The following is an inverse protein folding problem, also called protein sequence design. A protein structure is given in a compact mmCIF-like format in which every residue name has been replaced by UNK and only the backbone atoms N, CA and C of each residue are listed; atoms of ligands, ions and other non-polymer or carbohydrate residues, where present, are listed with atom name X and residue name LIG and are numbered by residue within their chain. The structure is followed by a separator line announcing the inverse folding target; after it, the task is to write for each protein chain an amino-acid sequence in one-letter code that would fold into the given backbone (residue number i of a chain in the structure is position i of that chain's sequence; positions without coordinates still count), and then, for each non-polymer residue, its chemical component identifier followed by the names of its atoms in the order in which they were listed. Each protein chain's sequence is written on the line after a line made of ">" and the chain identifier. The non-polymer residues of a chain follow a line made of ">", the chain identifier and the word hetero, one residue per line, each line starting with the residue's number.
data_IF_088617346161
#
_entry.id   IF_088617346161
#
_cell.length_a   1.000
_cell.length_b   1.000
_cell.length_c   1.000
_cell.angle_alpha   90.00
_cell.angle_beta   90.00
_cell.angle_gamma   90.00
#
_symmetry.space_group_name_H-M   'P 1'
#
loop_
_entity.id
_entity.type
_entity.pdbx_description
1 polymer ?
#
# COMPACT_ATOMS: atom_id res chain seq x y z
N UNK A 1 -68.79 -45.37 0.14
CA UNK A 1 -67.95 -46.23 0.11
C UNK A 1 -66.35 -45.68 0.44
N UNK A 2 -65.36 -45.40 1.31
CA UNK A 2 -65.48 -46.24 2.78
C UNK A 2 -64.11 -47.37 1.95
N UNK A 3 -63.08 -47.24 2.80
CA UNK A 3 -62.34 -47.14 4.43
C UNK A 3 -60.92 -46.71 4.19
N UNK A 4 -60.82 -45.57 4.73
CA UNK A 4 -59.80 -45.90 6.00
C UNK A 4 -58.62 -46.76 6.04
N UNK A 5 -57.03 -46.30 6.64
CA UNK A 5 -56.33 -45.26 7.46
C UNK A 5 -54.59 -46.30 7.24
N UNK A 6 -53.94 -45.09 7.35
CA UNK A 6 -53.10 -44.73 8.54
C UNK A 6 -51.67 -45.23 8.83
N UNK A 7 -50.50 -44.18 9.54
CA UNK A 7 -49.24 -44.50 10.38
C UNK A 7 -48.26 -44.46 9.54
N UNK A 8 -47.78 -42.99 10.38
CA UNK A 8 -46.54 -43.08 11.17
C UNK A 8 -45.16 -42.32 10.36
N UNK A 9 -45.21 -41.17 10.45
CA UNK A 9 -43.78 -40.38 10.67
C UNK A 9 -43.23 -40.39 12.03
N UNK A 10 -41.46 -41.45 11.94
CA UNK A 10 -40.66 -40.43 12.70
C UNK A 10 -39.44 -39.67 12.55
N UNK A 11 -39.39 -38.41 12.59
CA UNK A 11 -38.21 -37.64 13.19
C UNK A 11 -38.06 -36.35 12.61
N UNK A 12 -38.58 -35.60 13.74
CA UNK A 12 -38.33 -34.18 14.42
C UNK A 12 -37.47 -33.82 15.70
N UNK A 13 -36.65 -33.49 15.68
CA UNK A 13 -36.04 -32.58 16.85
C UNK A 13 -36.54 -31.15 17.23
N UNK A 14 -37.07 -31.35 18.32
CA UNK A 14 -37.89 -30.29 19.46
C UNK A 14 -37.11 -28.81 19.00
N UNK A 15 -38.38 -27.96 19.02
CA UNK A 15 -38.66 -26.18 19.08
C UNK A 15 -38.52 -26.57 20.58
N UNK A 16 -38.03 -26.15 21.70
CA UNK A 16 -38.17 -25.78 23.24
C UNK A 16 -37.68 -24.29 23.36
N UNK A 17 -39.07 -23.40 23.84
CA UNK A 17 -39.36 -22.07 23.99
C UNK A 17 -38.37 -21.30 25.52
N UNK A 18 -38.32 -19.96 24.64
CA UNK A 18 -37.53 -19.06 25.67
C UNK A 18 -37.63 -19.02 26.78
N UNK A 19 -37.37 -18.57 27.40
CA UNK A 19 -36.98 -17.63 28.81
C UNK A 19 -35.82 -17.14 29.15
N UNK A 20 -36.13 -15.06 29.52
CA UNK A 20 -35.13 -14.59 30.29
C UNK A 20 -34.15 -14.11 29.76
N UNK A 21 -34.53 -13.00 29.63
CA UNK A 21 -32.93 -11.55 29.44
C UNK A 21 -32.47 -11.43 31.34
N UNK A 22 -31.58 -10.90 31.44
CA UNK A 22 -30.86 -9.51 32.07
C UNK A 22 -29.64 -8.84 31.04
N UNK A 23 -30.22 -8.28 31.28
CA UNK A 23 -29.14 -6.79 30.80
C UNK A 23 -28.05 -6.90 30.86
N UNK A 24 -27.00 -6.29 29.88
CA UNK A 24 -25.78 -6.05 29.91
C UNK A 24 -25.51 -4.40 29.65
N UNK A 25 -25.05 -3.35 30.69
CA UNK A 25 -24.42 -2.55 30.44
C UNK A 25 -23.16 -2.17 29.55
N UNK A 26 -23.51 -0.97 28.59
CA UNK A 26 -21.98 -0.39 27.74
C UNK A 26 -21.07 0.19 28.48
N UNK A 27 -20.46 -0.70 28.39
CA UNK A 27 -19.07 0.54 28.82
C UNK A 27 -17.38 0.44 27.91
N UNK A 28 -17.60 1.81 27.40
CA UNK A 28 -16.47 2.12 26.38
C UNK A 28 -15.43 2.17 27.14
N UNK A 29 -14.83 1.58 26.42
CA UNK A 29 -13.21 1.69 26.79
C UNK A 29 -12.29 2.61 25.55
N UNK A 30 -12.44 3.88 25.74
CA UNK A 30 -11.45 4.73 24.86
C UNK A 30 -10.19 4.61 25.16
N UNK A 31 -9.26 4.18 24.94
CA UNK A 31 -7.43 4.74 25.61
C UNK A 31 -6.21 4.21 24.80
N UNK A 32 -6.15 5.03 23.87
CA UNK A 32 -4.97 5.26 23.19
C UNK A 32 -3.80 5.22 24.14
N UNK A 33 -2.82 4.71 24.22
CA UNK A 33 -1.62 5.21 24.97
C UNK A 33 -0.12 5.50 24.42
N UNK A 34 -0.59 7.01 24.19
CA UNK A 34 1.27 7.65 23.59
C UNK A 34 0.41 9.26 23.95
N UNK A 35 1.02 9.78 25.22
CA UNK A 35 1.80 11.17 25.44
C UNK A 35 2.83 11.20 26.65
N UNK A 36 3.73 11.66 26.51
CA UNK A 36 4.79 11.80 27.48
C UNK A 36 4.31 13.48 27.34
N UNK A 37 4.78 14.21 28.52
CA UNK A 37 5.38 15.64 28.38
C UNK A 37 6.71 15.39 28.78
N UNK A 38 6.86 16.75 28.22
CA UNK A 38 8.72 17.25 29.06
C UNK A 38 8.89 18.35 29.94
N UNK A 39 9.98 18.27 30.09
CA UNK A 39 10.34 19.09 31.04
C UNK A 39 11.84 19.41 31.71
N UNK A 40 12.42 20.98 31.42
CA UNK A 40 13.66 21.10 31.04
C UNK A 40 14.68 21.35 32.06
N UNK A 41 15.65 21.69 31.98
CA UNK A 41 16.96 22.87 32.30
C UNK A 41 17.83 21.98 33.48
N UNK A 42 19.31 22.12 33.57
CA UNK A 42 19.79 22.35 34.39
C UNK A 42 21.38 22.30 33.84
N UNK A 43 22.16 23.39 33.72
CA UNK A 43 23.95 23.23 33.04
C UNK A 43 24.60 23.44 34.77
N UNK A 44 25.73 22.97 35.30
CA UNK A 44 26.83 23.37 35.43
C UNK A 44 27.93 22.91 35.45
N UNK A 45 29.27 23.80 35.11
CA UNK A 45 30.80 23.35 34.73
C UNK A 45 30.86 23.41 35.39
N UNK A 46 32.62 22.09 35.59
CA UNK A 46 33.73 22.08 35.88
C UNK A 46 34.29 21.36 35.97
N UNK A 47 35.52 21.71 35.58
CA UNK A 47 36.94 20.84 34.57
C UNK A 47 37.71 20.60 35.96
N UNK A 48 37.44 18.50 36.19
CA UNK A 48 38.84 18.33 36.72
C UNK A 48 39.59 17.26 36.24
N UNK A 49 41.10 17.45 36.20
CA UNK A 49 41.95 16.52 36.14
C UNK A 49 41.84 14.33 35.75
N UNK A 50 42.53 14.25 34.46
CA UNK A 50 42.65 12.92 34.54
C UNK A 50 43.95 12.47 35.92
N UNK A 51 43.45 11.17 36.51
CA UNK A 51 43.68 11.03 37.09
C UNK A 51 43.94 8.97 36.18
N UNK A 52 44.85 8.88 35.91
CA UNK A 52 44.89 7.34 35.34
C UNK A 52 44.97 6.12 36.69
N UNK A 53 43.94 5.44 36.85
CA UNK A 53 44.39 4.44 37.98
C UNK A 53 44.25 3.19 37.02
N UNK A 54 45.09 2.40 36.84
CA UNK A 54 45.03 1.01 36.37
C UNK A 54 44.38 0.12 37.78
N UNK A 55 42.94 -0.16 37.60
CA UNK A 55 42.42 -0.98 38.49
C UNK A 55 41.86 -1.64 37.14
N UNK A 56 42.48 -3.40 37.50
CA UNK A 56 42.39 -4.22 36.69
C UNK A 56 40.66 -4.94 37.20
N UNK A 57 39.67 -4.62 36.76
CA UNK A 57 38.20 -5.28 36.70
C UNK A 57 38.37 -6.91 36.37
N UNK A 58 38.19 -7.49 37.21
CA UNK A 58 38.29 -9.09 36.77
C UNK A 58 36.38 -8.93 36.05
N UNK A 59 36.33 -9.81 34.73
CA UNK A 59 34.69 -9.66 34.76
C UNK A 59 33.97 -10.20 35.63
N UNK A 60 32.69 -9.40 35.91
CA UNK A 60 31.59 -9.85 36.84
C UNK A 60 31.15 -11.29 36.63
N UNK A 61 31.07 -12.49 37.48
CA UNK A 61 30.78 -13.28 37.62
C UNK A 61 29.07 -13.30 36.91
N UNK A 62 28.44 -12.24 37.07
CA UNK A 62 27.40 -11.93 36.25
C UNK A 62 26.85 -12.11 34.57
N UNK A 63 28.12 -11.54 33.96
CA UNK A 63 28.97 -11.65 32.43
C UNK A 63 29.21 -12.95 32.39
N UNK A 64 30.04 -13.53 32.65
CA UNK A 64 30.44 -14.97 32.61
C UNK A 64 29.49 -16.00 32.66
N UNK A 65 28.39 -15.45 33.35
CA UNK A 65 27.21 -16.41 33.60
C UNK A 65 26.37 -15.94 32.22
N UNK A 66 26.27 -15.24 31.85
CA UNK A 66 25.21 -15.00 30.58
C UNK A 66 25.44 -15.43 29.53
N UNK A 67 27.07 -15.48 29.37
CA UNK A 67 27.49 -16.48 28.11
C UNK A 67 27.49 -18.32 28.20
N UNK A 68 27.47 -18.11 29.67
CA UNK A 68 27.12 -20.15 29.75
C UNK A 68 25.91 -20.50 29.87
N UNK A 69 24.69 -19.95 29.64
CA UNK A 69 23.70 -20.35 29.38
C UNK A 69 22.99 -19.12 27.85
N UNK A 70 23.51 -18.91 27.31
CA UNK A 70 23.06 -18.36 25.80
C UNK A 70 23.28 -19.35 25.36
N UNK A 71 21.89 -19.57 24.24
CA UNK A 71 21.53 -20.36 23.40
C UNK A 71 23.04 -20.10 22.17
N UNK A 72 22.97 -21.08 21.50
CA UNK A 72 24.27 -21.12 20.69
C UNK A 72 24.05 -19.97 19.61
N UNK A 73 22.94 -19.64 18.86
CA UNK A 73 22.30 -18.42 18.45
C UNK A 73 22.77 -16.95 19.27
N UNK A 74 22.72 -16.74 20.51
CA UNK A 74 22.64 -15.65 21.07
C UNK A 74 24.65 -15.63 20.87
N UNK A 75 25.34 -16.67 21.32
CA UNK A 75 26.54 -17.00 21.04
C UNK A 75 27.32 -16.24 19.70
N UNK A 76 26.32 -16.99 18.84
CA UNK A 76 26.78 -16.40 16.90
C UNK A 76 26.16 -15.00 17.12
N UNK A 77 25.70 -14.45 17.25
CA UNK A 77 24.97 -13.27 17.57
C UNK A 77 25.78 -12.39 18.39
N UNK A 78 26.45 -12.57 19.39
CA UNK A 78 27.27 -11.46 20.36
C UNK A 78 28.48 -11.73 19.47
N UNK A 79 28.75 -12.86 18.75
CA UNK A 79 30.75 -12.86 18.24
C UNK A 79 30.21 -12.08 16.65
N UNK A 80 28.93 -12.08 16.35
CA UNK A 80 28.95 -11.41 15.01
C UNK A 80 29.02 -12.21 13.97
N UNK A 81 28.84 -13.41 14.08
CA UNK A 81 29.41 -14.46 12.88
C UNK A 81 28.10 -15.00 12.59
N UNK A 82 26.84 -14.30 12.55
CA UNK A 82 25.98 -14.18 11.20
C UNK A 82 26.47 -14.52 9.90
N UNK A 83 25.80 -15.08 8.78
CA UNK A 83 25.97 -15.07 7.45
C UNK A 83 25.39 -13.43 7.01
N UNK A 84 24.68 -12.77 7.87
CA UNK A 84 23.23 -11.51 7.52
C UNK A 84 24.64 -10.25 8.16
N UNK A 85 25.18 -9.88 7.40
CA UNK A 85 25.56 -8.11 7.98
C UNK A 85 24.45 -7.56 8.51
N UNK A 86 24.22 -6.87 9.34
CA UNK A 86 23.25 -5.69 9.86
C UNK A 86 23.97 -4.52 10.02
N UNK A 87 25.43 -4.58 9.98
CA UNK A 87 26.22 -2.89 11.00
C UNK A 87 27.23 -2.74 9.22
N UNK A 88 27.31 -3.32 8.29
CA UNK A 88 28.19 -3.58 7.64
C UNK A 88 28.21 -1.92 6.81
N UNK A 89 29.34 -1.47 6.35
CA UNK A 89 29.68 -0.44 5.50
C UNK A 89 28.48 -0.50 4.45
N UNK A 90 27.72 0.54 4.21
CA UNK A 90 26.84 0.79 2.92
C UNK A 90 27.52 0.93 1.99
N UNK A 91 29.08 1.16 1.76
CA UNK A 91 29.90 1.20 0.42
C UNK A 91 29.94 0.09 -0.14
N UNK A 92 30.52 -0.59 1.18
CA UNK A 92 30.74 -2.27 0.58
C UNK A 92 29.04 -3.19 0.24
N UNK A 93 28.13 -2.62 -0.15
CA UNK A 93 27.07 -2.85 -0.84
C UNK A 93 27.52 -3.38 -1.96
N UNK A 94 27.15 -5.14 -2.36
CA UNK A 94 26.60 -5.50 -3.35
C UNK A 94 25.96 -5.36 -4.51
N UNK A 95 25.60 -5.57 -5.34
CA UNK A 95 24.23 -4.68 -6.53
C UNK A 95 23.50 -5.93 -5.67
N UNK A 96 21.98 -6.35 -5.35
CA UNK A 96 20.27 -6.63 -5.65
C UNK A 96 20.61 -8.06 -6.43
N UNK A 97 20.52 -9.07 -5.78
CA UNK A 97 20.14 -10.27 -6.95
C UNK A 97 19.27 -9.99 -8.34
N UNK A 98 19.48 -10.85 -9.21
CA UNK A 98 18.74 -10.88 -10.12
C UNK A 98 16.99 -10.53 -9.78
N UNK A 99 16.40 -9.59 -10.57
CA UNK A 99 15.16 -9.42 -10.21
C UNK A 99 14.35 -11.00 -10.42
N UNK A 100 14.36 -12.23 -11.75
CA UNK A 100 13.95 -13.12 -11.33
C UNK A 100 13.84 -13.65 -10.26
N UNK A 101 15.18 -14.22 -9.80
CA UNK A 101 15.62 -14.83 -8.57
C UNK A 101 14.56 -14.14 -7.00
N UNK A 102 14.67 -12.39 -7.01
CA UNK A 102 13.53 -11.82 -6.43
C UNK A 102 12.14 -12.22 -6.44
N UNK A 103 11.51 -12.21 -7.82
CA UNK A 103 10.37 -12.75 -7.80
C UNK A 103 10.15 -14.26 -7.41
N UNK A 104 10.79 -15.21 -8.07
CA UNK A 104 10.29 -16.51 -7.69
C UNK A 104 10.68 -17.09 -6.38
N UNK A 105 11.56 -16.12 -5.17
CA UNK A 105 11.72 -15.82 -4.27
C UNK A 105 10.35 -15.74 -3.31
N UNK A 106 9.80 -14.40 -4.12
CA UNK A 106 8.58 -13.75 -3.29
C UNK A 106 7.19 -14.91 -3.93
N UNK A 107 7.38 -15.34 -4.91
CA UNK A 107 5.92 -16.42 -5.11
C UNK A 107 6.21 -17.90 -4.36
N UNK A 108 7.35 -17.98 -3.92
CA UNK A 108 7.59 -19.33 -3.32
C UNK A 108 7.40 -19.38 -1.87
N UNK A 109 7.72 -17.70 -1.40
CA UNK A 109 7.18 -17.50 0.23
C UNK A 109 6.04 -17.36 0.61
N UNK A 110 5.30 -16.80 -0.71
CA UNK A 110 3.87 -16.58 -1.22
C UNK A 110 3.48 -18.26 -0.65
N UNK A 111 3.26 -18.63 -2.19
CA UNK A 111 2.67 -20.08 -2.02
C UNK A 111 2.95 -20.86 -0.94
N UNK A 112 4.10 -21.23 -0.46
CA UNK A 112 4.34 -21.78 1.05
C UNK A 112 3.40 -21.22 2.24
N UNK A 113 2.99 -20.19 2.30
CA UNK A 113 3.05 -19.81 3.41
C UNK A 113 1.02 -19.62 3.00
N UNK A 114 0.32 -19.33 2.05
CA UNK A 114 -0.96 -19.60 1.87
C UNK A 114 -1.10 -20.76 1.76
N UNK A 115 -0.44 -21.78 1.25
CA UNK A 115 -1.04 -23.19 0.94
C UNK A 115 -1.41 -23.75 2.62
N UNK A 116 -1.56 -23.02 3.85
CA UNK A 116 -1.84 -23.67 5.04
C UNK A 116 -2.64 -22.93 5.25
N UNK A 117 -3.70 -21.95 4.66
CA UNK A 117 -4.67 -21.98 5.05
C UNK A 117 -6.10 -21.55 4.29
N UNK A 118 -6.09 -22.69 3.18
CA UNK A 118 -7.46 -23.43 3.02
C UNK A 118 -7.94 -24.23 3.90
N UNK A 119 -9.75 -24.49 3.77
CA UNK A 119 -9.96 -24.85 4.88
C UNK A 119 -9.74 -25.09 6.62
N UNK A 120 -9.21 -23.88 6.77
CA UNK A 120 -8.79 -23.65 8.32
C UNK A 120 -9.15 -22.23 8.63
N UNK A 121 -9.26 -21.93 9.91
CA UNK A 121 -10.43 -20.37 10.22
C UNK A 121 -9.14 -19.42 10.12
N UNK A 122 -7.63 -19.39 9.72
CA UNK A 122 -6.61 -18.52 9.06
C UNK A 122 -7.30 -18.35 7.96
N UNK A 123 -8.47 -18.86 6.79
CA UNK A 123 -8.72 -18.72 5.49
C UNK A 123 -9.11 -17.05 5.30
N UNK A 124 -9.80 -16.93 6.94
CA UNK A 124 -10.93 -15.42 6.99
C UNK A 124 -9.52 -14.27 7.35
N UNK A 125 -8.37 -14.60 7.23
CA UNK A 125 -7.76 -13.64 7.57
C UNK A 125 -6.43 -13.17 6.80
N UNK A 126 -6.22 -14.48 4.87
CA UNK A 126 -6.03 -13.91 4.37
C UNK A 126 -5.67 -12.67 3.83
N UNK A 127 -6.69 -11.51 3.41
CA UNK A 127 -7.29 -10.29 3.25
C UNK A 127 -6.13 -9.73 3.84
N UNK A 128 -5.83 -9.29 5.32
CA UNK A 128 -5.12 -8.29 6.29
C UNK A 128 -3.82 -9.05 6.09
N UNK A 129 -3.35 -10.75 6.53
CA UNK A 129 -1.89 -11.14 6.04
C UNK A 129 -1.50 -10.84 4.75
N UNK A 130 -2.19 -10.81 3.99
CA UNK A 130 -1.86 -10.50 1.96
C UNK A 130 -1.33 -9.51 2.34
N UNK A 131 -2.33 -8.07 2.48
CA UNK A 131 -1.96 -7.10 2.23
C UNK A 131 -0.45 -6.92 3.00
N UNK A 132 -0.50 -7.26 4.27
CA UNK A 132 0.56 -6.90 5.15
C UNK A 132 1.74 -7.27 4.12
N UNK A 133 1.95 -8.53 3.93
CA UNK A 133 2.93 -8.74 2.85
C UNK A 133 3.13 -8.48 2.36
N UNK A 134 2.27 -7.98 0.96
CA UNK A 134 3.03 -6.42 0.00
C UNK A 134 3.51 -5.69 1.09
N UNK A 135 2.96 -4.74 2.06
CA UNK A 135 3.41 -3.49 2.59
C UNK A 135 4.32 -3.86 3.18
N UNK A 136 5.16 -4.81 3.30
CA UNK A 136 6.50 -5.46 3.89
C UNK A 136 7.35 -4.98 2.83
N UNK A 137 7.60 -4.74 1.75
CA UNK A 137 8.34 -4.14 0.74
C UNK A 137 7.60 -3.52 0.38
N UNK A 138 6.73 -2.73 -0.18
CA UNK A 138 6.64 -1.23 -0.04
C UNK A 138 7.53 -0.59 1.17
N UNK A 139 6.83 -0.58 2.63
CA UNK A 139 7.86 -0.14 3.54
C UNK A 139 9.51 0.17 3.49
N UNK A 140 10.10 -1.28 2.86
CA UNK A 140 11.38 -1.14 2.96
C UNK A 140 12.20 -0.60 1.36
N UNK A 141 10.74 -0.45 0.46
CA UNK A 141 11.16 0.59 -1.04
C UNK A 141 11.13 2.22 0.03
N UNK A 142 10.07 2.72 0.43
CA UNK A 142 9.74 3.46 0.87
C UNK A 142 11.13 4.53 1.84
N UNK A 143 11.31 3.15 2.54
CA UNK A 143 12.81 3.69 3.52
C UNK A 143 14.00 4.27 2.72
N UNK A 144 13.88 3.14 1.89
CA UNK A 144 15.04 3.68 1.01
C UNK A 144 15.35 4.85 -0.03
N UNK A 145 13.91 5.13 -0.46
CA UNK A 145 13.48 6.64 -1.09
C UNK A 145 13.62 8.04 -0.16
N UNK A 146 13.77 7.09 1.23
CA UNK A 146 13.54 8.57 2.21
C UNK A 146 15.34 8.63 2.63
N UNK A 147 15.90 7.81 1.78
CA UNK A 147 17.79 8.14 1.66
C UNK A 147 18.05 7.94 0.84
N UNK A 148 17.54 7.99 -0.24
CA UNK A 148 18.01 8.84 -1.47
C UNK A 148 17.71 9.79 -1.82
N UNK A 149 16.49 10.31 -1.16
CA UNK A 149 16.63 12.12 -0.89
C UNK A 149 17.48 12.67 -0.12
N UNK A 150 17.85 12.35 1.23
CA UNK A 150 18.64 12.51 1.86
C UNK A 150 20.45 12.45 1.62
N UNK A 151 20.73 11.47 0.42
CA UNK A 151 21.84 11.22 -0.49
C UNK A 151 21.61 12.56 -1.34
N UNK A 152 20.60 12.78 -2.15
CA UNK A 152 20.48 13.71 -2.88
C UNK A 152 20.67 14.97 -2.67
N UNK A 153 20.14 15.81 -1.37
CA UNK A 153 21.00 16.56 -0.59
C UNK A 153 21.91 16.46 -0.07
N UNK A 154 22.95 15.81 0.29
CA UNK A 154 24.08 15.53 0.61
C UNK A 154 25.04 16.08 -0.84
N UNK A 155 24.47 15.44 -1.77
CA UNK A 155 25.59 15.68 -3.23
C UNK A 155 25.22 17.13 -3.68
N UNK A 156 23.92 17.92 -3.31
CA UNK A 156 24.18 18.95 -3.53
C UNK A 156 24.58 19.83 -2.78
N UNK A 157 24.80 19.98 -1.71
CA UNK A 157 26.06 20.46 -0.66
C UNK A 157 27.52 20.01 -1.03
N UNK A 158 27.59 18.99 -1.24
CA UNK A 158 29.08 18.48 -1.88
C UNK A 158 29.10 19.70 -3.23
N UNK A 159 28.30 19.48 -4.25
CA UNK A 159 28.25 20.58 -5.20
C UNK A 159 28.62 21.88 -5.46
N UNK A 160 27.81 22.48 -3.67
CA UNK A 160 27.96 24.03 -3.72
C UNK A 160 29.19 24.19 -3.15
N UNK A 161 29.94 23.29 -2.73
CA UNK A 161 31.33 23.08 -1.59
C UNK A 161 32.50 23.15 -2.37
N UNK A 162 32.51 22.74 -3.70
CA UNK A 162 33.42 22.30 -4.43
C UNK A 162 34.15 22.97 -4.90
N UNK A 163 35.36 22.41 -4.28
CA UNK A 163 36.58 23.48 -4.65
C UNK A 163 37.69 22.95 -5.42
N UNK A 164 37.02 22.22 -6.61
CA UNK A 164 38.33 21.73 -7.51
C UNK A 164 39.57 20.72 -6.66
N UNK A 165 39.64 20.32 -5.57
CA UNK A 165 39.89 19.43 -4.75
C UNK A 165 39.60 17.53 -5.28
N UNK A 166 41.00 16.95 -5.37
CA UNK A 166 40.59 15.48 -5.46
C UNK A 166 39.97 14.62 -4.69
N UNK A 167 40.10 15.28 -3.04
CA UNK A 167 39.35 14.98 -2.04
C UNK A 167 38.22 15.13 -2.43
N UNK A 168 37.44 16.23 -2.74
CA UNK A 168 36.22 16.78 -2.69
C UNK A 168 35.62 16.06 -4.03
N UNK A 169 36.25 16.06 -4.97
CA UNK A 169 35.90 15.43 -5.69
C UNK A 169 35.41 13.54 -5.87
N UNK A 170 36.33 12.72 -4.97
CA UNK A 170 36.06 11.50 -4.76
C UNK A 170 35.27 11.30 -3.22
N UNK A 171 35.12 12.19 -2.43
CA UNK A 171 33.68 12.31 -1.82
C UNK A 171 32.38 12.35 -2.27
N UNK A 172 32.14 13.02 -3.42
CA UNK A 172 30.85 13.35 -4.36
C UNK A 172 30.86 12.26 -5.30
N UNK A 173 32.14 11.41 -5.88
CA UNK A 173 31.48 10.34 -6.20
C UNK A 173 30.83 9.14 -5.76
N UNK A 174 31.62 9.28 -4.05
CA UNK A 174 31.53 8.10 -3.50
C UNK A 174 29.86 8.30 -2.74
N UNK A 175 29.28 9.26 -2.56
CA UNK A 175 27.79 9.46 -2.78
C UNK A 175 27.16 9.61 -3.30
N UNK A 176 27.39 9.36 -4.94
CA UNK A 176 26.96 9.15 -5.88
C UNK A 176 26.85 7.69 -5.80
N UNK A 177 27.69 6.97 -6.18
CA UNK A 177 27.79 5.93 -6.00
C UNK A 177 26.75 5.01 -4.84
N UNK A 178 26.93 5.35 -3.56
CA UNK A 178 26.06 4.93 -2.46
C UNK A 178 24.76 5.41 -2.80
N UNK A 179 24.05 6.41 -3.03
CA UNK A 179 23.14 6.99 -4.08
C UNK A 179 22.54 6.05 -4.57
N UNK A 180 23.24 5.60 -5.65
CA UNK A 180 23.04 4.74 -7.13
C UNK A 180 22.77 3.21 -6.29
N UNK A 181 23.66 2.73 -5.48
CA UNK A 181 23.05 1.32 -4.90
C UNK A 181 22.07 1.48 -4.09
N UNK A 182 21.48 2.29 -3.25
CA UNK A 182 20.09 2.18 -2.41
C UNK A 182 19.10 2.70 -3.55
N UNK A 183 19.17 3.09 -4.71
CA UNK A 183 18.13 3.23 -6.13
C UNK A 183 18.39 1.72 -6.19
N UNK A 184 19.33 1.32 -6.36
CA UNK A 184 19.07 -0.60 -6.67
C UNK A 184 18.17 -1.35 -5.83
N UNK A 185 18.56 -1.19 -4.69
CA UNK A 185 18.08 -2.28 -3.10
C UNK A 185 16.44 -1.29 -3.49
N UNK A 186 16.23 -0.05 -3.84
CA UNK A 186 15.19 0.22 -3.60
C UNK A 186 13.59 -0.36 -5.02
N UNK A 187 14.41 -0.08 -6.47
CA UNK A 187 14.27 -0.96 -7.18
C UNK A 187 13.67 -2.25 -7.01
N UNK A 188 14.57 -2.92 -6.06
CA UNK A 188 14.90 -4.54 -5.87
C UNK A 188 13.50 -4.57 -5.13
N UNK A 189 13.21 -3.68 -3.85
CA UNK A 189 12.06 -4.05 -3.12
C UNK A 189 10.45 -3.88 -3.63
N UNK A 190 11.00 -2.88 -4.99
CA UNK A 190 9.32 -2.25 -5.76
C UNK A 190 9.30 -3.75 -6.76
N UNK A 191 10.24 -4.31 -7.22
CA UNK A 191 9.66 -5.38 -7.60
C UNK A 191 9.09 -6.22 -7.02
N UNK A 192 9.80 -7.03 -5.58
CA UNK A 192 9.09 -7.69 -4.72
C UNK A 192 7.53 -7.43 -4.50
N UNK A 193 7.39 -6.43 -4.09
CA UNK A 193 6.16 -5.84 -3.87
C UNK A 193 5.38 -5.86 -4.56
N UNK A 194 5.80 -5.83 -5.77
CA UNK A 194 4.89 -5.51 -7.62
C UNK A 194 4.30 -6.97 -7.26
N UNK A 195 5.34 -7.94 -7.17
CA UNK A 195 5.05 -9.97 -7.45
C UNK A 195 4.46 -9.96 -6.44
N UNK A 196 4.18 -9.50 -4.79
CA UNK A 196 3.39 -10.00 -4.23
C UNK A 196 2.02 -9.19 -4.11
N UNK A 197 2.03 -8.16 -4.69
CA UNK A 197 0.53 -7.35 -4.81
C UNK A 197 -0.02 -8.43 -6.05
N UNK A 198 0.45 -9.14 -7.41
CA UNK A 198 -0.25 -9.97 -8.29
C UNK A 198 -0.51 -11.20 -7.26
N UNK A 199 0.27 -11.90 -6.42
CA UNK A 199 -0.51 -12.67 -5.81
C UNK A 199 -1.19 -12.44 -5.44
N UNK A 200 -1.86 -11.67 -4.11
CA UNK A 200 -2.61 -10.69 -3.28
C UNK A 200 -3.81 -10.84 -4.44
N UNK A 201 -3.81 -9.97 -5.35
CA UNK A 201 -4.97 -10.20 -6.54
C UNK A 201 -5.34 -11.02 -7.03
N UNK A 202 -4.19 -11.60 -7.20
CA UNK A 202 -4.81 -13.78 -7.68
C UNK A 202 -5.42 -14.26 -6.87
N UNK A 203 -5.03 -14.38 -5.26
CA UNK A 203 -5.65 -14.87 -4.09
C UNK A 203 -7.12 -14.33 -3.68
N UNK A 204 -6.99 -12.90 -3.77
CA UNK A 204 -8.22 -12.41 -3.12
C UNK A 204 -9.64 -11.58 -4.30
N UNK A 205 -8.91 -11.87 -5.27
CA UNK A 205 -9.57 -10.93 -6.48
C UNK A 205 -9.65 -9.48 -6.13
N UNK A 206 -8.80 -8.98 -5.11
CA UNK A 206 -8.75 -7.21 -4.86
C UNK A 206 -7.15 -6.48 -5.10
N UNK A 207 -7.52 -5.57 -5.61
CA UNK A 207 -6.11 -4.73 -5.64
C UNK A 207 -5.74 -4.18 -4.66
N UNK A 208 -4.15 -4.22 -4.32
CA UNK A 208 -3.29 -3.89 -3.44
C UNK A 208 -3.43 -2.53 -3.61
N UNK A 209 -3.83 -1.79 -2.37
CA UNK A 209 -3.66 -0.17 -2.49
C UNK A 209 -2.84 0.11 -0.82
N UNK A 210 -1.84 0.68 -1.30
CA UNK A 210 -1.56 1.35 -0.24
C UNK A 210 -2.03 2.48 1.08
N UNK A 211 -1.79 2.31 1.86
CA UNK A 211 -2.80 2.89 2.87
C UNK A 211 -2.68 4.52 2.22
N UNK A 212 -1.23 4.99 1.72
CA UNK A 212 -1.13 6.98 1.31
C UNK A 212 -0.46 6.65 0.13
N UNK A 213 -1.03 7.72 -0.51
CA UNK A 213 -0.22 7.60 -2.30
C UNK A 213 -0.89 7.16 -2.89
N UNK A 214 -0.05 7.19 -4.09
CA UNK A 214 -0.31 6.51 -4.93
C UNK A 214 1.13 5.16 -5.52
N UNK A 215 1.10 3.99 -5.98
CA UNK A 215 1.75 2.28 -6.12
C UNK A 215 2.61 3.11 -7.60
N UNK A 216 3.58 4.18 -6.74
CA UNK A 216 5.04 4.09 -7.95
C UNK A 216 6.31 3.50 -7.91
N UNK A 217 6.74 3.15 -8.94
CA UNK A 217 7.63 2.95 -9.32
C UNK A 217 8.57 3.36 -9.96
N UNK A 218 10.05 4.02 -9.01
CA UNK A 218 11.05 4.92 -9.67
C UNK A 218 12.12 4.20 -10.50
N UNK A 219 12.32 3.41 -10.20
CA UNK A 219 13.65 2.88 -11.38
C UNK A 219 15.14 3.29 -10.58
N UNK A 220 16.12 2.78 -11.47
CA UNK A 220 17.75 3.54 -11.21
C UNK A 220 17.85 4.47 -11.73
N UNK A 221 19.32 5.06 -11.49
CA UNK A 221 19.67 5.89 -12.36
C UNK A 221 20.91 5.56 -12.86
N UNK A 222 21.07 4.70 -13.71
CA UNK A 222 22.00 4.16 -14.89
C UNK A 222 23.01 5.40 -15.11
N UNK A 223 23.97 4.64 -14.85
CA UNK A 223 25.46 4.91 -15.70
C UNK A 223 25.94 6.52 -15.46
N UNK A 224 25.32 7.33 -14.31
CA UNK A 224 26.08 8.66 -14.48
C UNK A 224 27.39 8.93 -13.53
N UNK A 225 28.03 9.44 -13.32
CA UNK A 225 29.21 9.60 -12.45
C UNK A 225 29.11 11.21 -12.23
N UNK A 226 28.74 12.29 -13.21
CA UNK A 226 28.22 13.84 -13.33
C UNK A 226 26.90 14.23 -12.07
N UNK A 227 27.63 15.03 -10.57
CA UNK A 227 26.73 14.98 -10.07
C UNK A 227 25.04 15.67 -10.32
N UNK A 228 25.41 16.70 -11.07
CA UNK A 228 24.33 17.51 -11.82
C UNK A 228 23.83 16.86 -12.81
N UNK A 229 24.15 15.97 -13.62
CA UNK A 229 23.46 15.12 -14.57
C UNK A 229 22.68 13.53 -13.71
N UNK A 230 23.35 13.31 -12.58
CA UNK A 230 22.75 12.12 -11.59
C UNK A 230 21.02 12.92 -10.67
N UNK A 231 21.24 14.03 -10.34
CA UNK A 231 20.36 14.89 -10.14
C UNK A 231 18.99 15.81 -10.86
N UNK A 232 19.43 15.71 -11.93
CA UNK A 232 18.59 16.53 -13.24
C UNK A 232 17.75 14.93 -13.58
N UNK A 233 18.38 13.97 -13.93
CA UNK A 233 17.79 12.40 -14.47
C UNK A 233 17.00 11.43 -12.90
N UNK A 234 17.50 11.95 -11.61
CA UNK A 234 16.79 11.32 -10.88
C UNK A 234 15.54 12.26 -10.44
N UNK A 235 15.34 13.77 -10.84
CA UNK A 235 14.24 14.71 -11.10
C UNK A 235 13.47 14.39 -12.09
N UNK A 236 13.78 14.00 -13.38
CA UNK A 236 13.24 13.53 -14.58
C UNK A 236 12.60 12.32 -14.05
N UNK A 237 13.12 11.23 -13.79
CA UNK A 237 12.32 9.73 -13.17
C UNK A 237 10.98 9.72 -12.08
N UNK A 238 11.37 10.99 -11.56
CA UNK A 238 10.65 11.12 -10.23
C UNK A 238 9.65 12.26 -10.95
N UNK A 239 9.37 12.37 -11.47
CA UNK A 239 8.35 13.59 -12.99
C UNK A 239 7.60 12.23 -13.62
N UNK A 240 8.44 11.26 -14.32
CA UNK A 240 8.02 10.42 -15.11
C UNK A 240 7.35 9.23 -14.30
N UNK A 241 7.28 8.96 -13.00
CA UNK A 241 6.90 7.86 -12.50
C UNK A 241 6.01 8.58 -11.57
N UNK A 242 5.65 9.93 -11.60
CA UNK A 242 4.57 10.38 -11.32
C UNK A 242 3.26 10.89 -12.17
N UNK A 243 3.92 10.50 -13.65
CA UNK A 243 3.23 10.85 -14.62
C UNK A 243 2.15 10.23 -15.16
N UNK A 244 1.24 9.98 -14.91
CA UNK A 244 0.10 8.75 -15.84
C UNK A 244 0.03 9.16 -17.50
N UNK A 245 0.20 8.30 -18.24
CA UNK A 245 0.15 8.46 -19.50
C UNK A 245 -1.01 7.88 -20.08
N UNK A 246 -1.75 8.47 -20.99
CA UNK A 246 -2.66 8.12 -21.45
C UNK A 246 -4.48 9.01 -21.38
N UNK A 247 -5.10 8.92 -21.54
CA UNK A 247 -6.31 9.28 -21.26
C UNK A 247 -6.96 8.55 -20.24
N UNK A 248 -7.24 10.11 -19.43
CA UNK A 248 -8.29 9.87 -17.97
C UNK A 248 -9.48 9.76 -18.26
N UNK A 249 -9.86 8.60 -17.50
CA UNK A 249 -11.46 8.08 -17.10
C UNK A 249 -11.76 7.90 -15.55
N UNK A 250 -12.57 8.74 -15.40
CA UNK A 250 -13.19 9.02 -13.75
C UNK A 250 -13.82 7.60 -13.88
N UNK A 251 -13.83 6.90 -12.67
CA UNK A 251 -14.40 5.90 -12.38
C UNK A 251 -15.15 6.48 -10.82
N UNK A 252 -16.70 6.22 -10.28
CA UNK A 252 -16.85 6.46 -9.10
C UNK A 252 -17.95 6.17 -8.80
N UNK A 253 -18.51 5.36 -7.42
CA UNK A 253 -19.79 5.30 -7.28
C UNK A 253 -19.49 4.77 -5.33
N UNK A 254 -20.59 4.43 -5.00
CA UNK A 254 -20.85 4.30 -3.54
C UNK A 254 -20.56 2.72 -2.80
N UNK A 255 -21.01 2.35 -1.58
CA UNK A 255 -20.54 0.88 -1.02
C UNK A 255 -21.77 0.33 -1.59
N UNK A 256 -22.00 -0.98 -2.46
CA UNK A 256 -23.69 -1.01 -2.40
C UNK A 256 -23.74 -2.73 -1.56
N UNK A 257 -25.29 -2.29 -1.27
CA UNK A 257 -25.54 -3.92 -0.60
C UNK A 257 -26.80 -4.46 -1.41
N UNK A 258 -26.45 -5.95 -1.88
CA UNK A 258 -27.09 -6.72 -2.46
C UNK A 258 -28.34 -7.70 -1.49
N UNK A 259 -29.15 -7.76 -2.28
CA UNK A 259 -30.58 -9.05 -1.37
C UNK A 259 -30.13 -9.85 -1.39
N UNK A 260 -29.43 -10.20 -2.90
CA UNK A 260 -29.26 -11.74 -3.68
C UNK A 260 -27.99 -11.75 -3.57
N UNK A 261 -27.61 -13.18 -4.10
CA UNK A 261 -26.19 -13.33 -4.46
C UNK A 261 -26.66 -13.07 -6.14
N UNK A 262 -27.77 -13.13 -6.48
CA UNK A 262 -28.48 -13.26 -8.35
C UNK A 262 -28.01 -11.40 -8.66
N UNK A 263 -28.52 -10.92 -7.55
CA UNK A 263 -28.60 -8.92 -7.56
C UNK A 263 -26.69 -8.71 -7.71
N UNK A 264 -26.10 -9.41 -6.92
CA UNK A 264 -24.35 -9.37 -7.14
C UNK A 264 -24.02 -9.40 -8.13
N UNK A 265 -24.71 -10.53 -8.58
CA UNK A 265 -23.64 -11.58 -9.83
C UNK A 265 -24.45 -9.79 -11.42
N UNK A 266 -25.69 -10.07 -11.15
CA UNK A 266 -26.31 -8.93 -12.41
C UNK A 266 -25.42 -7.59 -12.40
N UNK A 267 -25.06 -7.23 -11.48
CA UNK A 267 -24.62 -5.96 -10.82
C UNK A 267 -23.21 -6.35 -11.32
N UNK A 268 -22.51 -7.06 -11.22
CA UNK A 268 -21.08 -7.37 -11.71
C UNK A 268 -21.09 -7.63 -12.85
N UNK A 269 -21.54 -8.02 -13.58
CA UNK A 269 -22.14 -8.39 -15.44
C UNK A 269 -22.09 -7.25 -16.04
N UNK A 270 -22.84 -6.01 -15.15
CA UNK A 270 -22.88 -4.77 -15.63
C UNK A 270 -21.84 -3.81 -15.56
N UNK A 271 -21.03 -3.80 -14.50
CA UNK A 271 -19.88 -3.04 -14.16
C UNK A 271 -18.84 -3.47 -15.43
N UNK A 272 -18.70 -4.70 -15.36
CA UNK A 272 -17.47 -5.08 -16.18
C UNK A 272 -17.96 -4.76 -17.62
N UNK A 273 -19.29 -5.37 -17.83
CA UNK A 273 -19.73 -4.88 -19.19
C UNK A 273 -19.57 -3.47 -19.54
N UNK A 274 -19.71 -2.28 -18.74
CA UNK A 274 -19.46 -0.95 -18.63
C UNK A 274 -18.28 -0.75 -19.19
N UNK A 275 -17.10 -1.29 -18.01
CA UNK A 275 -15.64 -1.14 -18.13
C UNK A 275 -15.08 -1.13 -19.37
N UNK A 276 -15.65 -2.23 -19.92
CA UNK A 276 -15.07 -3.26 -20.92
C UNK A 276 -15.65 -2.54 -22.06
N UNK A 277 -16.72 -1.54 -22.20
CA UNK A 277 -17.33 -0.95 -23.34
C UNK A 277 -16.55 0.60 -23.20
N UNK A 278 -15.96 1.14 -22.16
CA UNK A 278 -15.28 2.41 -22.26
C UNK A 278 -13.68 1.83 -22.62
N UNK A 279 -13.41 1.19 -22.27
CA UNK A 279 -12.03 0.54 -22.77
C UNK A 279 -11.77 0.49 -24.13
N UNK A 280 -12.47 -0.31 -25.13
CA UNK A 280 -12.92 -0.10 -26.18
C UNK A 280 -12.93 0.57 -27.33
N UNK A 281 -13.42 2.00 -26.23
CA UNK A 281 -13.53 3.72 -27.30
C UNK A 281 -12.43 3.89 -26.49
N UNK A 282 -11.73 3.90 -25.65
CA UNK A 282 -10.55 4.79 -24.81
C UNK A 282 -9.29 4.10 -24.89
N UNK A 283 -8.58 3.15 -25.81
CA UNK A 283 -7.53 2.29 -25.66
C UNK A 283 -5.92 2.61 -24.71
N UNK A 284 -6.61 4.20 -24.65
CA UNK A 284 -4.93 3.94 -23.91
C UNK A 284 -5.14 5.12 -22.68
N UNK A 285 -6.55 4.05 -22.41
CA UNK A 285 -7.17 4.83 -20.81
C UNK A 285 -6.20 4.86 -19.57
N UNK A 286 -6.37 5.61 -18.83
CA UNK A 286 -6.12 5.51 -17.46
C UNK A 286 -7.15 5.49 -16.45
N UNK A 287 -7.34 4.87 -15.33
CA UNK A 287 -8.37 4.69 -14.54
C UNK A 287 -8.23 5.78 -13.16
N UNK A 288 -8.94 6.91 -12.64
CA UNK A 288 -8.57 7.84 -12.06
C UNK A 288 -9.90 7.50 -11.13
N UNK A 289 -9.46 7.71 -9.98
CA UNK A 289 -10.72 6.91 -8.77
C UNK A 289 -10.45 7.85 -7.48
N UNK A 290 -10.96 7.44 -6.58
CA UNK A 290 -11.03 7.88 -5.29
C UNK A 290 -10.82 7.36 -4.13
N UNK A 291 -10.42 5.89 -4.64
CA UNK A 291 -9.82 5.33 -3.48
C UNK A 291 -10.62 4.61 -2.20
N UNK A 292 -12.19 4.52 -2.76
CA UNK A 292 -12.34 3.65 -1.35
C UNK A 292 -12.69 2.59 -1.65
N UNK A 293 -11.45 1.55 -1.18
CA UNK A 293 -11.59 0.60 -0.91
C UNK A 293 -12.57 -0.70 -0.54
N UNK A 294 -13.65 -0.23 -0.37
CA UNK A 294 -14.86 -0.74 0.71
C UNK A 294 -15.76 -0.89 -0.01
N UNK A 295 -15.88 0.32 -1.22
CA UNK A 295 -16.86 0.36 -1.95
C UNK A 295 -16.82 -0.58 -3.70
N UNK A 296 -17.96 0.03 -4.51
CA UNK A 296 -17.55 -0.26 -5.88
C UNK A 296 -15.82 -0.15 -6.55
N UNK A 297 -15.26 1.30 -6.08
CA UNK A 297 -14.12 1.65 -6.95
C UNK A 297 -13.20 0.51 -6.12
N UNK A 298 -13.41 -0.20 -5.82
CA UNK A 298 -12.82 -1.69 -5.40
C UNK A 298 -12.34 -2.85 -6.72
N UNK A 299 -13.81 -2.62 -7.09
CA UNK A 299 -13.66 -4.08 -8.11
C UNK A 299 -13.36 -3.10 -9.06
N UNK A 300 -13.54 -1.54 -9.54
CA UNK A 300 -12.77 -1.10 -10.80
C UNK A 300 -11.63 -1.19 -10.82
N UNK A 301 -10.43 -0.94 -9.59
CA UNK A 301 -9.44 -1.00 -9.52
C UNK A 301 -9.13 -2.15 -9.53
N UNK A 302 -9.62 -3.22 -8.65
CA UNK A 302 -8.90 -4.92 -9.35
C UNK A 302 -9.15 -4.66 -10.68
N UNK A 303 -10.33 -4.54 -11.82
CA UNK A 303 -10.38 -5.05 -12.68
C UNK A 303 -9.16 -4.06 -13.92
N UNK A 304 -8.97 -2.55 -13.56
CA UNK A 304 -7.96 -1.96 -13.87
C UNK A 304 -6.42 -2.73 -13.70
N UNK A 305 -6.07 -3.06 -12.83
CA UNK A 305 -5.29 -3.67 -12.50
C UNK A 305 -4.64 -5.17 -13.30
N UNK A 306 -5.96 -5.86 -13.46
CA UNK A 306 -5.96 -7.41 -14.45
C UNK A 306 -5.77 -7.32 -15.69
N UNK A 307 -5.82 -5.99 -15.90
CA UNK A 307 -6.32 -5.26 -17.47
C UNK A 307 -4.93 -4.70 -17.76
N UNK A 308 -3.64 -4.61 -16.58
CA UNK A 308 -2.78 -3.36 -16.89
C UNK A 308 -2.86 -1.93 -17.20
N UNK A 309 -4.18 -1.47 -16.67
CA UNK A 309 -4.49 -0.26 -16.62
C UNK A 309 -3.71 0.70 -15.32
N UNK A 310 -3.34 1.78 -15.57
CA UNK A 310 -2.61 2.37 -14.62
C UNK A 310 -3.95 2.73 -14.18
N UNK A 311 -3.54 3.51 -12.54
CA UNK A 311 -4.48 3.57 -11.75
C UNK A 311 -3.82 5.36 -11.18
N UNK A 312 -4.75 6.30 -10.99
CA UNK A 312 -4.33 7.76 -10.91
C UNK A 312 -5.41 7.57 -9.41
N UNK A 313 -5.00 7.46 -7.92
CA UNK A 313 -5.84 7.30 -6.54
C UNK A 313 -5.67 9.13 -6.30
N UNK A 314 -6.88 9.55 -6.05
CA UNK A 314 -7.14 10.41 -5.78
C UNK A 314 -7.70 10.29 -3.80
N UNK A 315 -7.19 10.37 -3.01
CA UNK A 315 -7.19 10.05 -1.66
C UNK A 315 -8.05 11.40 -0.86
N UNK A 316 -8.73 10.85 -0.22
CA UNK A 316 -9.31 12.12 0.77
C UNK A 316 -8.33 12.72 1.52
N UNK A 317 -8.54 14.16 1.42
CA UNK A 317 -7.64 15.35 2.52
C UNK A 317 -8.56 15.33 3.73
N UNK A 318 -7.61 14.33 4.92
CA UNK A 318 -8.62 14.52 6.32
C UNK A 318 -8.84 15.69 7.00
N UNK A 319 -7.99 16.71 6.70
CA UNK A 319 -7.90 18.20 7.31
C UNK A 319 -8.80 19.14 6.56
N UNK A 320 -9.33 18.95 5.48
CA UNK A 320 -10.46 19.36 5.08
C UNK A 320 -12.18 19.27 5.87
N UNK A 321 -11.87 18.16 6.42
CA UNK A 321 -13.33 17.49 7.11
C UNK A 321 -14.31 17.19 5.81
N UNK A 322 -15.47 18.16 6.27
CA UNK A 322 -16.86 17.08 5.10
C UNK A 322 -16.78 17.90 3.80
N UNK A 323 -15.61 18.94 3.53
CA UNK A 323 -15.29 19.15 2.13
C UNK A 323 -14.62 18.41 1.36
N UNK A 324 -14.02 17.66 2.43
CA UNK A 324 -12.67 16.44 1.38
C UNK A 324 -13.27 15.95 -0.15
N UNK A 325 -14.67 15.15 0.42
CA UNK A 325 -14.86 14.71 -0.67
C UNK A 325 -15.08 15.19 -2.10
N UNK A 326 -15.75 16.42 -2.10
CA UNK A 326 -15.80 17.73 -3.03
C UNK A 326 -14.78 18.23 -3.28
N UNK A 327 -13.86 18.53 -2.61
CA UNK A 327 -12.26 19.26 -3.03
C UNK A 327 -11.37 17.72 -3.77
N UNK A 328 -11.63 16.48 -3.31
CA UNK A 328 -11.03 15.58 -4.15
C UNK A 328 -12.09 15.05 -5.56
N UNK A 329 -12.78 15.33 -5.69
CA UNK A 329 -13.67 15.90 -6.73
C UNK A 329 -13.64 16.79 -7.82
N UNK A 330 -13.29 17.80 -7.04
CA UNK A 330 -12.59 18.73 -8.20
C UNK A 330 -11.39 18.45 -8.62
N UNK A 331 -10.12 17.88 -7.93
CA UNK A 331 -8.98 17.07 -8.10
C UNK A 331 -9.11 16.37 -9.34
N UNK A 332 -10.16 14.87 -9.40
CA UNK A 332 -10.45 13.97 -10.09
C UNK A 332 -10.95 14.99 -11.67
N UNK A 333 -11.44 16.08 -11.46
CA UNK A 333 -12.12 16.58 -12.84
C UNK A 333 -11.02 17.44 -13.47
N UNK A 334 -9.88 17.88 -12.68
CA UNK A 334 -9.26 18.98 -12.88
C UNK A 334 -8.19 18.04 -14.31
N UNK A 335 -8.13 17.05 -13.99
CA UNK A 335 -7.44 15.52 -15.29
C UNK A 335 -8.20 16.07 -16.27
N UNK A 336 -8.81 16.82 -16.44
CA UNK A 336 -9.71 16.69 -17.73
C UNK A 336 -10.37 15.39 -18.19
N UNK A 337 -11.16 14.50 -17.60
CA UNK A 337 -11.08 13.08 -18.16
C UNK A 337 -12.28 13.41 -19.15
N UNK A 338 -11.70 12.30 -20.11
CA UNK A 338 -13.21 12.07 -21.46
C UNK A 338 -14.25 11.56 -21.09
N UNK A 339 -14.13 10.52 -19.96
CA UNK A 339 -15.31 9.80 -19.51
C UNK A 339 -15.46 10.24 -17.81
N UNK A 340 -16.90 10.20 -17.36
CA UNK A 340 -16.65 9.89 -16.09
C UNK A 340 -17.78 8.48 -15.71
N UNK A 341 -17.10 7.42 -15.40
CA UNK A 341 -18.63 6.50 -15.00
C UNK A 341 -18.49 6.94 -13.79
N UNK A 342 -20.19 6.95 -13.11
CA UNK A 342 -20.95 7.00 -12.40
C UNK A 342 -21.95 5.91 -12.13
N UNK A 343 -21.65 5.28 -10.80
CA UNK A 343 -22.92 4.68 -10.81
C UNK A 343 -22.89 4.81 -9.40
N UNK A 344 -24.09 4.33 -8.76
CA UNK A 344 -25.03 4.62 -7.27
C UNK A 344 -24.00 5.04 -6.26
N UNK A 345 -24.02 5.63 -5.42
CA UNK A 345 -22.97 6.85 -4.87
C UNK A 345 -23.93 7.55 -3.47
N UNK A 346 -23.50 8.36 -3.12
CA UNK A 346 -23.87 9.52 -2.20
C UNK A 346 -23.99 11.06 -2.91
N UNK A 347 -24.79 11.93 -2.11
CA UNK A 347 -24.83 13.31 -2.59
C UNK A 347 -23.26 13.51 -3.11
N UNK A 348 -22.11 13.34 -2.78
CA UNK A 348 -20.84 13.89 -3.15
C UNK A 348 -21.09 13.06 -4.65
N UNK A 349 -20.86 11.53 -4.51
CA UNK A 349 -20.93 11.25 -6.02
C UNK A 349 -21.81 12.10 -6.80
N UNK A 350 -22.76 12.18 -6.69
CA UNK A 350 -24.08 13.25 -7.65
C UNK A 350 -23.23 14.28 -7.62
N UNK A 351 -22.78 15.00 -6.80
CA UNK A 351 -22.20 16.51 -7.32
C UNK A 351 -21.42 16.20 -8.13
N UNK A 352 -20.46 15.05 -8.29
CA UNK A 352 -19.49 14.45 -9.39
C UNK A 352 -19.88 14.82 -10.59
N UNK A 353 -21.08 14.18 -10.94
CA UNK A 353 -21.99 13.97 -12.15
C UNK A 353 -22.39 15.46 -12.62
N UNK A 354 -23.15 15.72 -11.76
CA UNK A 354 -23.81 17.06 -12.20
C UNK A 354 -22.38 18.21 -12.59
N UNK A 355 -20.86 18.33 -11.95
CA UNK A 355 -19.78 19.03 -12.35
C UNK A 355 -19.68 18.28 -13.63
N UNK A 356 -19.25 17.25 -13.95
CA UNK A 356 -19.23 16.45 -15.06
C UNK A 356 -19.78 17.30 -16.19
N UNK A 357 -21.11 17.30 -16.18
CA UNK A 357 -21.80 17.47 -17.39
C UNK A 357 -22.01 18.94 -17.52
N UNK A 358 -21.66 20.10 -16.40
CA UNK A 358 -21.66 21.26 -16.48
C UNK A 358 -19.92 21.43 -17.48
N UNK A 359 -19.16 20.97 -17.58
CA UNK A 359 -17.83 20.85 -17.70
C UNK A 359 -18.04 20.24 -19.21
N UNK A 360 -19.18 19.19 -19.98
CA UNK A 360 -19.14 19.09 -21.06
C UNK A 360 -18.45 17.67 -21.18
N UNK A 361 -17.79 17.09 -20.23
CA UNK A 361 -17.57 15.90 -19.91
C UNK A 361 -18.78 14.58 -20.39
N UNK A 362 -18.15 13.75 -20.96
CA UNK A 362 -18.96 12.57 -21.46
C UNK A 362 -19.15 11.35 -20.14
N UNK A 363 -20.77 11.07 -19.41
CA UNK A 363 -20.77 10.52 -18.15
C UNK A 363 -21.75 9.46 -18.88
N UNK A 364 -20.84 8.32 -18.25
CA UNK A 364 -21.46 7.12 -18.33
C UNK A 364 -22.00 6.71 -17.37
N UNK A 365 -23.66 7.16 -17.20
CA UNK A 365 -24.52 6.79 -16.17
C UNK A 365 -24.88 5.36 -15.88
N UNK A 366 -24.68 5.13 -14.86
CA UNK A 366 -24.93 3.75 -14.36
C UNK A 366 -25.40 3.77 -12.80
N UNK A 367 -26.29 4.63 -12.66
CA UNK A 367 -26.72 5.17 -11.08
C UNK A 367 -28.30 4.72 -11.36
N UNK A 368 -28.81 3.60 -12.27
CA UNK A 368 -29.49 3.10 -12.10
C UNK A 368 -29.59 1.64 -11.06
N UNK A 369 -31.06 1.05 -10.92
CA UNK A 369 -30.77 -0.11 -10.01
C UNK A 369 -29.87 -1.07 -10.79
N UNK A 370 -28.78 -1.76 -9.77
CA UNK A 370 -28.34 -3.18 -10.56
C UNK A 370 -27.04 -2.39 -11.57
N UNK A 371 -26.96 -1.00 -11.45
CA UNK A 371 -25.67 -0.71 -12.37
C UNK A 371 -26.38 -0.39 -13.61
N UNK A 372 -27.53 -0.44 -14.16
CA UNK A 372 -28.15 -0.10 -15.04
C UNK A 372 -28.08 1.22 -15.57
N UNK A 373 -28.25 2.35 -16.47
CA UNK A 373 -28.64 3.17 -17.14
C UNK A 373 -29.89 3.85 -16.41
N UNK A 374 -29.56 5.01 -15.70
CA UNK A 374 -31.27 5.56 -14.84
C UNK A 374 -32.09 5.43 -16.18
N UNK A 375 -33.36 4.75 -16.07
CA UNK A 375 -34.30 4.73 -16.63
C UNK A 375 -34.46 5.96 -18.03
N UNK A 376 -34.58 5.72 -19.08
CA UNK A 376 -34.56 7.00 -19.96
C UNK A 376 -35.42 7.77 -19.36
N UNK A 377 -35.99 8.50 -18.42
CA UNK A 377 -37.14 9.16 -18.31
C UNK A 377 -37.46 10.54 -18.80
N UNK A 378 -38.42 10.63 -19.72
CA UNK A 378 -39.59 11.19 -21.00
C UNK A 378 -38.85 10.71 -22.29
N UNK A 379 -39.39 9.94 -22.22
CA UNK A 379 -39.72 9.92 -24.17
C UNK A 379 -41.01 8.50 -23.78
N UNK A 380 -41.99 9.40 -23.33
CA UNK A 380 -43.21 8.94 -23.71
C UNK A 380 -44.33 10.16 -23.67
#
# INVERSE_FOLDING_TARGET
>A
MGHRAGGGNPNAPAVLARRGAPARTTRTLSGSPWALPGGAAAAFSMARRVRIRREGRRPCDTERQSLMTSSLSAVLQALELGHLDLMGDQRSMEAPPPAEALEQTVSAIWSDLFALFPFTALERDIEDLGWGFVNLFHRAAAKKHQLIDRLTDEIRLLLAEQDGSEIATADLEDKIDLARKVEQSAQAYEGMRDTAARHYLHETGRSWVPATGNRISLGTTAAIVDGRAYLQARRERVRDANMVHGTPVVFAGGRLRFASDDEAKQFADNLLRTLKAVRERVGDMYLVHGGDMKGIERLAASWAEQNGIQQLRFGLDRKLGDRAGFRRNEQMLSVKPRYVIAFQGNGVTERLVVEAKARGIHVVDRRGPLGTPPAALSRG
#
